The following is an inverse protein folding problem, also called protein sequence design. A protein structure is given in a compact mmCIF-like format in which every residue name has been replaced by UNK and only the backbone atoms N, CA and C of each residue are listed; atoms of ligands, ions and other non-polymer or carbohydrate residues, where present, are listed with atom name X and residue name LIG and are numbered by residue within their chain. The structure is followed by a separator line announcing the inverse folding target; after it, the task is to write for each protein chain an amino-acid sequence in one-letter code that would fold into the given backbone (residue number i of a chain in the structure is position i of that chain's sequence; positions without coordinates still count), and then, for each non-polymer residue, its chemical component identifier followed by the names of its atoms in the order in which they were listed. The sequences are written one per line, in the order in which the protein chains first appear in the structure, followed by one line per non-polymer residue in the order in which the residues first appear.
data_IF_260461626020
#
_entry.id   IF_260461626020
#
_cell.length_a   1.000
_cell.length_b   1.000
_cell.length_c   1.000
_cell.angle_alpha   90.00
_cell.angle_beta   90.00
_cell.angle_gamma   90.00
#
_symmetry.space_group_name_H-M   'P 1'
#
loop_
_entity.id
_entity.type
_entity.pdbx_description
1 polymer ?
#
# COMPACT_ATOMS: atom_id res chain seq x y z
N UNK A 1 -30.29 -33.31 24.90
CA UNK A 1 -30.21 -33.65 23.40
C UNK A 1 -29.65 -35.24 23.36
N UNK A 2 -29.95 -35.95 23.59
CA UNK A 2 -29.98 -37.24 23.37
C UNK A 2 -31.09 -37.68 22.41
N UNK A 3 -30.59 -38.08 20.97
CA UNK A 3 -31.42 -38.93 19.67
C UNK A 3 -31.30 -38.51 18.49
N UNK A 4 -31.05 -36.88 18.05
CA UNK A 4 -30.81 -36.15 16.87
C UNK A 4 -30.09 -36.88 15.90
N UNK A 5 -30.23 -37.15 14.60
CA UNK A 5 -29.37 -37.59 13.42
C UNK A 5 -28.31 -37.21 12.89
N UNK A 6 -27.19 -37.77 12.79
CA UNK A 6 -26.68 -36.38 11.74
C UNK A 6 -26.64 -36.09 10.73
N UNK A 7 -26.41 -34.69 10.25
CA UNK A 7 -26.73 -34.03 8.94
C UNK A 7 -28.40 -33.62 9.07
N UNK A 8 -29.29 -34.09 10.09
CA UNK A 8 -30.75 -33.51 10.54
C UNK A 8 -30.50 -31.91 11.01
N UNK A 9 -31.70 -31.40 10.69
CA UNK A 9 -31.93 -29.93 10.27
C UNK A 9 -33.41 -29.54 11.14
N UNK A 10 -33.88 -28.86 11.88
CA UNK A 10 -34.91 -28.55 12.65
C UNK A 10 -34.54 -27.03 12.43
N UNK A 11 -35.75 -26.60 11.94
CA UNK A 11 -36.40 -25.28 11.92
C UNK A 11 -37.23 -24.63 12.93
N UNK A 12 -37.37 -23.35 13.26
CA UNK A 12 -38.35 -22.50 14.20
C UNK A 12 -38.75 -21.43 13.48
N UNK A 13 -40.15 -20.73 13.42
CA UNK A 13 -40.41 -19.69 12.95
C UNK A 13 -41.19 -18.79 13.70
N UNK A 14 -40.62 -17.59 13.82
CA UNK A 14 -41.28 -16.58 14.22
C UNK A 14 -40.26 -15.12 13.82
N UNK A 15 -38.82 -15.34 13.78
CA UNK A 15 -37.74 -15.14 12.68
C UNK A 15 -37.23 -16.91 12.50
N UNK A 16 -36.65 -17.19 11.49
CA UNK A 16 -36.68 -18.37 10.87
C UNK A 16 -35.51 -18.85 11.82
N UNK A 17 -35.38 -19.49 12.80
CA UNK A 17 -33.99 -20.00 13.94
C UNK A 17 -33.86 -21.67 12.84
N UNK A 18 -32.60 -21.85 12.72
CA UNK A 18 -32.23 -23.13 12.83
C UNK A 18 -31.05 -23.69 13.50
N UNK A 19 -31.15 -25.24 13.66
CA UNK A 19 -30.59 -25.99 14.27
C UNK A 19 -30.16 -27.16 13.49
N UNK A 20 -28.84 -27.19 13.57
CA UNK A 20 -28.32 -28.43 12.35
C UNK A 20 -27.27 -28.99 13.32
N UNK A 21 -27.09 -30.51 12.98
CA UNK A 21 -25.77 -31.30 13.84
C UNK A 21 -25.23 -31.49 12.62
N UNK A 22 -23.80 -30.80 12.50
CA UNK A 22 -22.88 -31.36 11.68
C UNK A 22 -22.14 -32.91 12.05
N UNK A 23 -21.91 -33.06 13.56
CA UNK A 23 -21.64 -34.30 14.13
C UNK A 23 -21.66 -34.10 15.00
N UNK A 24 -21.94 -35.81 15.66
CA UNK A 24 -22.81 -35.96 16.96
C UNK A 24 -21.88 -35.67 18.11
N UNK A 25 -22.91 -35.15 19.27
CA UNK A 25 -22.73 -33.77 20.02
C UNK A 25 -22.37 -32.34 19.99
N UNK A 26 -22.48 -32.05 18.47
CA UNK A 26 -22.06 -31.02 18.10
C UNK A 26 -23.68 -30.45 17.43
N UNK A 27 -23.75 -28.89 17.78
CA UNK A 27 -24.93 -28.36 17.48
C UNK A 27 -24.71 -26.86 16.76
N UNK A 28 -25.13 -26.50 15.49
CA UNK A 28 -25.36 -25.02 15.02
C UNK A 28 -26.29 -24.77 14.92
N UNK A 29 -26.05 -23.58 16.14
CA UNK A 29 -27.54 -22.89 16.02
C UNK A 29 -27.63 -21.42 15.52
N UNK A 30 -28.38 -21.34 14.60
CA UNK A 30 -28.27 -19.97 13.61
C UNK A 30 -29.69 -19.39 13.65
N UNK A 31 -29.64 -18.11 13.72
CA UNK A 31 -30.94 -17.09 13.73
C UNK A 31 -30.71 -16.43 12.32
N UNK A 32 -31.95 -16.52 11.72
CA UNK A 32 -31.74 -15.31 10.30
C UNK A 32 -33.29 -14.65 10.31
N UNK A 33 -33.13 -13.14 9.55
CA UNK A 33 -34.68 -12.49 9.40
C UNK A 33 -34.57 -12.25 7.92
N UNK A 34 -33.51 -13.11 7.20
CA UNK A 34 -33.83 -12.66 6.09
C UNK A 34 -34.06 -14.14 5.06
N UNK A 35 -34.13 -15.27 5.64
CA UNK A 35 -34.36 -16.48 5.25
C UNK A 35 -35.96 -16.71 5.60
N UNK A 36 -36.62 -17.01 4.62
CA UNK A 36 -37.98 -17.38 5.69
C UNK A 36 -38.59 -18.84 4.73
N UNK A 37 -37.83 -19.62 4.18
CA UNK A 37 -38.17 -20.35 3.80
C UNK A 37 -37.23 -21.63 4.26
N UNK A 38 -37.78 -23.06 4.28
CA UNK A 38 -36.63 -23.76 4.33
C UNK A 38 -35.98 -24.57 3.68
N UNK A 39 -35.21 -24.26 3.46
CA UNK A 39 -33.99 -24.49 2.06
C UNK A 39 -32.96 -25.19 2.88
N UNK A 40 -32.49 -26.68 2.57
CA UNK A 40 -31.37 -27.44 2.45
C UNK A 40 -30.97 -27.66 1.14
N UNK A 41 -29.70 -27.33 1.19
CA UNK A 41 -28.81 -27.59 0.17
C UNK A 41 -28.37 -29.04 -0.12
N UNK A 42 -28.87 -29.99 -1.40
CA UNK A 42 -28.81 -31.29 -1.84
C UNK A 42 -27.28 -31.12 -1.95
N UNK A 43 -26.43 -32.35 -0.88
CA UNK A 43 -25.36 -32.73 -0.71
C UNK A 43 -25.22 -33.52 0.12
N UNK A 44 -23.61 -34.20 0.07
CA UNK A 44 -23.57 -35.37 1.65
C UNK A 44 -23.32 -34.59 2.69
N UNK A 45 -23.50 -33.49 2.88
CA UNK A 45 -23.90 -32.70 4.15
C UNK A 45 -25.36 -31.86 4.49
N UNK A 46 -25.96 -31.79 3.66
CA UNK A 46 -26.89 -31.53 3.70
C UNK A 46 -27.00 -30.37 4.74
N UNK A 47 -26.39 -29.21 4.15
CA UNK A 47 -26.31 -27.83 5.32
C UNK A 47 -27.73 -27.02 4.72
N UNK A 48 -27.99 -26.38 5.84
CA UNK A 48 -29.27 -25.40 5.56
C UNK A 48 -28.86 -23.90 4.83
N UNK A 49 -29.57 -23.40 4.05
CA UNK A 49 -29.18 -22.32 3.13
C UNK A 49 -28.26 -21.21 4.11
N UNK A 50 -29.20 -20.94 5.02
CA UNK A 50 -28.60 -20.11 6.39
C UNK A 50 -27.42 -20.07 6.89
N UNK A 51 -26.94 -21.51 6.85
CA UNK A 51 -25.49 -21.73 7.55
C UNK A 51 -24.36 -21.53 6.24
N UNK A 52 -24.84 -21.61 5.00
CA UNK A 52 -24.06 -21.68 3.97
C UNK A 52 -23.65 -19.73 3.63
N UNK A 53 -25.00 -18.99 3.24
CA UNK A 53 -24.82 -17.97 3.57
C UNK A 53 -24.39 -17.04 4.89
N UNK A 54 -24.18 -17.34 5.71
CA UNK A 54 -23.49 -17.28 7.10
C UNK A 54 -22.08 -17.29 7.10
N UNK A 55 -21.62 -18.45 6.36
CA UNK A 55 -20.65 -18.85 6.14
C UNK A 55 -19.49 -18.11 5.26
N UNK A 56 -20.66 -17.54 4.15
CA UNK A 56 -19.89 -16.78 3.09
C UNK A 56 -19.42 -15.22 3.59
N UNK A 57 -20.43 -14.91 4.64
CA UNK A 57 -20.03 -13.69 5.11
C UNK A 57 -19.51 -13.22 5.97
N UNK A 58 -19.43 -14.54 7.51
CA UNK A 58 -18.84 -14.21 8.60
C UNK A 58 -17.34 -14.58 9.09
N UNK A 59 -16.40 -14.25 7.59
CA UNK A 59 -15.36 -14.05 7.68
C UNK A 59 -14.58 -12.74 7.45
N UNK A 60 -15.39 -11.65 6.44
CA UNK A 60 -15.11 -10.53 6.57
C UNK A 60 -14.30 -9.55 7.30
N UNK A 61 -14.77 -9.85 8.95
CA UNK A 61 -13.97 -8.92 9.70
C UNK A 61 -12.78 -10.05 10.50
N UNK A 62 -12.71 -11.30 10.19
CA UNK A 62 -11.76 -11.91 10.53
C UNK A 62 -10.30 -11.82 9.28
N UNK A 63 -10.90 -11.94 7.83
CA UNK A 63 -9.85 -11.49 6.81
C UNK A 63 -9.40 -9.95 7.34
N UNK A 64 -9.96 -8.66 7.58
CA UNK A 64 -9.47 -7.74 7.98
C UNK A 64 -8.36 -7.53 8.77
N UNK A 65 -8.99 -8.08 9.63
CA UNK A 65 -8.11 -8.02 11.25
C UNK A 65 -6.54 -9.03 10.41
N UNK A 66 -6.89 -10.30 9.98
CA UNK A 66 -5.95 -11.04 9.14
C UNK A 66 -4.76 -9.86 8.51
N UNK A 67 -5.42 -9.63 7.28
CA UNK A 67 -4.95 -8.12 6.51
C UNK A 67 -3.94 -7.00 7.74
N UNK A 68 -5.12 -6.15 8.40
CA UNK A 68 -4.05 -5.21 9.26
C UNK A 68 -3.08 -5.95 9.89
N UNK A 69 -2.96 -6.91 10.59
CA UNK A 69 -2.26 -7.81 11.48
C UNK A 69 -0.63 -7.51 10.77
N UNK A 70 -0.85 -8.09 9.01
CA UNK A 70 0.20 -8.66 8.05
C UNK A 70 1.44 -7.29 7.95
N UNK A 71 0.70 -5.91 8.03
CA UNK A 71 1.78 -4.95 7.59
C UNK A 71 1.12 -4.33 8.93
N UNK A 72 1.22 -4.65 10.15
CA UNK A 72 1.07 -3.34 11.13
C UNK A 72 2.36 -2.28 11.55
N UNK A 73 1.61 -1.46 11.29
CA UNK A 73 2.67 -0.23 12.37
C UNK A 73 2.99 0.00 13.90
N UNK A 74 1.78 -1.01 14.50
CA UNK A 74 1.70 -0.61 16.08
C UNK A 74 3.11 -1.13 16.32
N UNK A 75 2.65 0.19 17.53
CA UNK A 75 3.79 -0.07 18.22
C UNK A 75 3.97 -0.67 19.81
N UNK A 76 4.29 -0.81 20.50
CA UNK A 76 4.56 -1.53 22.32
C UNK A 76 4.22 -0.20 22.82
N UNK A 77 3.03 0.15 23.00
CA UNK A 77 2.84 1.77 24.04
C UNK A 77 2.02 1.06 25.53
N UNK A 78 2.22 2.06 26.17
CA UNK A 78 1.57 1.91 27.91
C UNK A 78 -0.11 2.98 27.52
N UNK A 79 0.08 3.62 26.39
CA UNK A 79 -1.01 4.43 26.10
C UNK A 79 -2.49 3.77 25.47
N UNK A 80 -3.39 3.85 25.92
CA UNK A 80 -4.45 3.35 25.20
C UNK A 80 -4.80 4.28 24.30
N UNK A 81 -4.67 5.77 24.04
CA UNK A 81 -5.23 6.37 23.02
C UNK A 81 -4.44 5.46 22.00
N UNK A 82 -3.25 5.74 22.35
CA UNK A 82 -2.11 5.46 20.92
C UNK A 82 -2.59 4.07 20.25
N UNK A 83 -3.16 3.26 20.85
CA UNK A 83 -3.66 1.80 20.36
C UNK A 83 -4.42 2.21 19.36
N UNK A 84 -5.43 2.96 20.15
CA UNK A 84 -6.73 3.16 19.28
C UNK A 84 -6.26 3.99 17.87
N UNK A 85 -5.24 4.69 17.92
CA UNK A 85 -5.39 5.77 16.51
C UNK A 85 -4.00 4.69 15.99
N UNK A 86 -3.76 3.94 16.02
CA UNK A 86 -2.91 2.55 15.18
C UNK A 86 -3.83 1.87 14.48
N UNK A 87 -4.70 1.45 15.36
CA UNK A 87 -6.35 0.86 14.93
C UNK A 87 -6.73 1.73 13.73
N UNK A 88 -7.10 2.97 13.88
CA UNK A 88 -7.69 3.95 13.09
C UNK A 88 -7.02 3.83 11.91
N UNK A 89 -5.31 3.78 11.90
CA UNK A 89 -4.79 3.62 10.79
C UNK A 89 -4.84 2.79 10.28
N UNK A 90 -4.65 1.69 10.73
CA UNK A 90 -4.66 0.90 9.90
C UNK A 90 -6.08 -0.06 8.79
N UNK A 91 -7.21 0.79 9.37
CA UNK A 91 -8.65 0.82 8.69
C UNK A 91 -8.44 1.66 7.63
N UNK A 92 -8.19 2.95 8.08
CA UNK A 92 -8.38 3.88 7.19
C UNK A 92 -7.63 3.55 5.84
N UNK A 93 -6.22 2.99 6.08
CA UNK A 93 -5.31 2.58 4.96
C UNK A 93 -5.72 1.48 4.14
N UNK A 94 -6.79 0.56 4.72
CA UNK A 94 -7.34 -0.63 4.17
C UNK A 94 -8.28 0.42 3.23
N UNK A 95 -9.02 0.54 3.93
CA UNK A 95 -10.30 1.67 3.04
C UNK A 95 -9.80 2.25 2.15
N UNK A 96 -8.59 3.17 2.13
CA UNK A 96 -8.07 3.51 1.06
C UNK A 96 -7.67 2.85 -0.31
N UNK A 97 -7.15 1.84 0.24
CA UNK A 97 -6.58 0.81 -0.46
C UNK A 97 -8.51 0.10 -1.39
N UNK A 98 -9.24 -0.45 -1.09
CA UNK A 98 -9.94 -0.50 -1.48
C UNK A 98 -10.85 0.40 -2.56
N UNK A 99 -11.21 1.66 -1.89
CA UNK A 99 -11.50 2.84 -3.02
C UNK A 99 -10.58 2.78 -4.06
N UNK A 100 -9.22 2.83 -3.76
CA UNK A 100 -8.36 3.32 -5.12
C UNK A 100 -8.60 1.56 -5.66
N UNK A 101 -8.60 0.47 -5.32
CA UNK A 101 -9.08 -0.44 -6.28
C UNK A 101 -10.25 -0.97 -7.22
N UNK A 102 -11.08 0.00 -6.44
CA UNK A 102 -12.69 0.54 -6.84
C UNK A 102 -12.75 1.68 -8.25
N UNK A 103 -11.47 2.26 -8.09
CA UNK A 103 -11.45 3.56 -9.13
C UNK A 103 -10.51 3.01 -10.27
N UNK A 104 -9.31 2.07 -9.69
CA UNK A 104 -8.05 2.33 -10.68
C UNK A 104 -7.69 0.22 -10.49
N UNK A 105 -8.91 -0.46 -11.09
CA UNK A 105 -8.96 -1.97 -11.04
C UNK A 105 -7.40 -2.36 -11.95
N UNK A 106 -6.23 -1.68 -12.68
CA UNK A 106 -5.71 -2.49 -13.52
C UNK A 106 -4.28 -2.16 -12.84
N UNK A 107 -4.33 -1.02 -11.73
CA UNK A 107 -3.20 -0.55 -11.22
C UNK A 107 -2.15 -2.04 -10.62
N UNK A 108 -1.21 -2.04 -10.78
CA UNK A 108 -0.72 -3.23 -10.41
C UNK A 108 -1.32 -4.72 -10.50
N UNK A 109 -2.12 -5.04 -11.47
CA UNK A 109 -2.63 -6.05 -11.95
C UNK A 109 -2.13 -7.07 -11.97
N UNK A 110 -0.90 -6.83 -12.79
CA UNK A 110 0.08 -8.26 -12.83
C UNK A 110 0.17 -8.89 -11.50
N UNK A 111 0.77 -8.12 -10.15
CA UNK A 111 1.69 -7.93 -8.91
C UNK A 111 0.67 -8.23 -7.86
N UNK A 112 -0.48 -8.93 -8.05
CA UNK A 112 -1.83 -9.24 -7.12
C UNK A 112 -1.75 -9.32 -6.05
N UNK A 113 -0.40 -9.91 -5.56
CA UNK A 113 -0.09 -10.32 -4.19
C UNK A 113 0.62 -9.59 -3.91
N UNK A 114 1.17 -8.88 -4.30
CA UNK A 114 1.87 -7.90 -3.58
C UNK A 114 1.36 -5.96 -3.64
N UNK A 115 0.36 -6.00 -3.87
CA UNK A 115 -0.98 -4.79 -4.26
C UNK A 115 -1.08 -3.93 -3.13
N UNK A 116 -1.02 -4.55 -2.07
CA UNK A 116 -1.05 -4.24 -0.33
C UNK A 116 -0.33 -3.26 -0.01
N UNK A 117 1.43 -4.01 -0.25
CA UNK A 117 2.45 -3.62 0.04
C UNK A 117 2.83 -2.22 -0.56
N UNK A 118 2.82 -2.34 -1.67
CA UNK A 118 3.03 -1.18 -3.26
C UNK A 118 2.42 -0.06 -2.65
N UNK A 119 1.12 -0.39 -2.05
CA UNK A 119 0.30 0.57 -2.31
C UNK A 119 0.52 1.41 -0.79
N UNK A 120 0.43 0.47 0.39
CA UNK A 120 1.11 1.34 1.95
C UNK A 120 2.56 1.60 1.95
N UNK A 121 3.36 1.18 1.14
CA UNK A 121 5.00 1.84 0.59
C UNK A 121 4.29 3.46 0.07
N UNK A 122 3.90 3.41 -1.53
CA UNK A 122 3.54 4.85 -2.01
C UNK A 122 3.05 5.60 -1.08
N UNK A 123 1.36 5.55 -0.14
CA UNK A 123 1.28 5.62 0.53
C UNK A 123 1.95 6.58 1.74
N UNK A 124 2.99 6.36 2.45
CA UNK A 124 3.75 6.31 3.53
C UNK A 124 4.96 7.33 2.85
N UNK A 125 5.17 7.34 1.76
CA UNK A 125 6.31 8.15 0.93
C UNK A 125 5.72 9.56 0.55
N UNK A 126 4.09 9.21 0.27
CA UNK A 126 3.54 10.65 -0.37
C UNK A 126 3.18 11.16 0.91
N UNK A 127 2.50 10.57 2.33
CA UNK A 127 2.46 11.40 3.26
C UNK A 127 3.36 12.29 4.31
N UNK A 128 4.99 11.37 4.05
CA UNK A 128 5.97 12.10 4.02
C UNK A 128 7.00 13.10 3.20
N UNK A 129 6.89 13.01 2.27
CA UNK A 129 7.20 13.95 1.58
C UNK A 129 6.88 15.78 1.48
N UNK A 130 5.64 16.34 1.75
CA UNK A 130 5.79 17.63 2.49
C UNK A 130 5.98 17.78 3.66
N UNK A 131 6.61 17.09 4.37
CA UNK A 131 7.26 17.62 5.58
C UNK A 131 9.13 17.46 5.55
N UNK A 132 9.13 16.46 4.62
CA UNK A 132 10.54 16.18 4.25
C UNK A 132 10.80 17.78 3.21
N UNK A 133 10.31 18.30 1.97
CA UNK A 133 10.38 19.37 1.46
C UNK A 133 10.41 20.63 2.40
N UNK A 134 9.61 20.79 3.60
CA UNK A 134 9.84 21.70 4.73
C UNK A 134 10.80 21.66 6.16
N UNK A 135 11.56 20.29 5.57
CA UNK A 135 12.57 20.35 6.56
C UNK A 135 13.78 21.03 5.60
N UNK A 136 14.33 21.94 6.37
CA UNK A 136 15.50 22.48 6.32
C UNK A 136 17.07 21.96 6.31
N UNK A 137 16.65 21.04 7.56
CA UNK A 137 17.14 19.58 8.10
C UNK A 137 18.00 18.37 7.52
N UNK A 138 18.90 18.77 6.44
CA UNK A 138 19.26 17.40 5.80
C UNK A 138 19.72 16.38 6.82
N UNK A 139 19.02 15.50 6.72
CA UNK A 139 19.50 14.12 7.86
C UNK A 139 20.88 13.78 7.92
N UNK A 140 21.41 13.98 9.47
CA UNK A 140 22.99 13.56 8.84
C UNK A 140 23.59 12.08 8.64
N UNK A 141 22.45 11.22 8.30
CA UNK A 141 22.94 9.97 7.78
C UNK A 141 22.65 10.48 6.12
N UNK A 142 24.15 9.59 5.66
CA UNK A 142 24.39 9.54 4.26
C UNK A 142 23.14 8.81 3.85
N UNK A 143 22.55 8.08 4.03
CA UNK A 143 21.17 7.04 3.37
C UNK A 143 20.30 7.79 3.66
N UNK A 144 19.54 8.76 4.41
CA UNK A 144 18.47 9.39 4.76
C UNK A 144 18.90 10.90 3.21
N UNK A 145 19.84 11.12 3.10
CA UNK A 145 20.29 12.53 2.25
C UNK A 145 19.91 11.87 1.01
N UNK A 146 20.81 10.29 0.65
CA UNK A 146 20.55 9.34 -1.00
C UNK A 146 18.90 9.52 -1.23
N UNK A 147 18.00 9.15 -0.33
CA UNK A 147 16.46 9.14 -0.35
C UNK A 147 16.13 10.23 -1.12
N UNK A 148 16.52 11.43 -0.21
CA UNK A 148 16.19 12.48 -0.36
C UNK A 148 16.25 13.25 -1.76
N UNK A 149 17.87 12.25 -2.39
CA UNK A 149 18.10 13.09 -3.04
C UNK A 149 17.53 12.41 -4.99
N UNK A 150 16.94 11.08 -4.77
CA UNK A 150 16.75 10.48 -5.61
C UNK A 150 14.95 10.87 -5.59
N UNK A 151 14.27 11.16 -4.54
CA UNK A 151 13.16 11.48 -4.77
C UNK A 151 12.71 13.14 -5.23
N UNK A 152 13.74 13.99 -5.12
CA UNK A 152 13.87 15.35 -5.77
C UNK A 152 14.41 15.31 -7.04
N UNK A 153 14.79 14.08 -8.18
CA UNK A 153 15.02 13.70 -9.69
C UNK A 153 14.11 13.59 -9.76
N UNK A 154 13.03 12.75 -9.58
CA UNK A 154 11.80 12.51 -10.38
C UNK A 154 10.78 13.09 -10.24
N UNK A 155 11.01 14.84 -9.64
CA UNK A 155 9.92 15.66 -9.77
C UNK A 155 10.19 16.72 -10.55
N UNK A 156 12.06 16.65 -10.71
CA UNK A 156 12.13 18.20 -11.38
C UNK A 156 11.53 18.42 -12.34
N UNK A 157 11.71 19.10 -13.14
CA UNK A 157 11.56 19.74 -14.85
C UNK A 157 12.78 20.23 -14.94
N UNK A 158 13.13 19.42 -16.56
CA UNK A 158 14.26 19.67 -16.80
C UNK A 158 15.86 20.61 -16.22
N UNK A 159 16.55 20.14 -15.18
CA UNK A 159 17.57 21.39 -14.60
C UNK A 159 17.86 22.29 -15.79
N UNK A 160 17.86 23.73 -15.61
CA UNK A 160 18.67 24.76 -16.17
C UNK A 160 20.04 24.55 -16.00
N UNK A 161 21.01 24.33 -16.71
CA UNK A 161 22.28 23.66 -16.76
C UNK A 161 22.98 24.52 -15.83
N UNK A 162 23.36 24.38 -14.80
CA UNK A 162 23.85 25.85 -13.77
C UNK A 162 25.06 25.74 -14.80
N UNK A 163 25.22 27.19 -14.70
CA UNK A 163 26.84 28.19 -15.45
C UNK A 163 27.65 27.09 -14.41
N UNK A 164 28.95 27.13 -14.39
CA UNK A 164 30.22 26.29 -13.80
C UNK A 164 31.26 27.42 -13.78
N UNK A 165 32.15 27.73 -13.15
CA UNK A 165 33.70 28.55 -13.20
C UNK A 165 34.18 27.74 -14.02
N UNK A 166 35.06 28.47 -14.86
CA UNK A 166 36.33 28.10 -15.83
C UNK A 166 37.55 27.16 -14.92
N UNK A 167 37.71 25.96 -15.51
CA UNK A 167 38.38 25.50 -14.04
C UNK A 167 40.08 25.72 -14.73
N UNK A 168 40.49 26.91 -15.78
CA UNK A 168 41.56 27.17 -16.01
C UNK A 168 41.84 28.59 -15.70
N UNK A 169 40.83 29.23 -15.04
CA UNK A 169 41.07 30.73 -14.43
C UNK A 169 41.43 30.93 -13.27
N UNK A 170 42.97 31.55 -12.75
CA UNK A 170 42.99 31.75 -11.52
C UNK A 170 42.65 32.41 -10.59
N UNK A 171 40.97 33.32 -11.52
CA UNK A 171 40.82 34.23 -10.50
C UNK A 171 39.28 34.08 -10.33
N UNK A 172 38.91 35.55 -9.94
CA UNK A 172 37.32 35.90 -10.13
C UNK A 172 36.80 36.06 -11.26
N UNK A 173 36.81 35.54 -12.36
CA UNK A 173 36.09 35.82 -13.94
C UNK A 173 35.46 34.40 -14.44
N UNK A 174 34.29 34.63 -14.70
CA UNK A 174 33.49 34.68 -15.03
C UNK A 174 32.58 32.91 -14.81
N UNK A 175 31.29 32.73 -14.88
CA UNK A 175 30.68 31.91 -14.65
C UNK A 175 30.09 31.31 -16.68
N UNK A 176 30.67 30.17 -16.97
CA UNK A 176 30.07 30.03 -18.38
C UNK A 176 29.19 28.42 -18.02
N UNK A 177 28.87 28.54 -19.24
CA UNK A 177 27.94 26.95 -19.61
C UNK A 177 28.53 26.12 -20.68
N UNK A 178 29.89 26.34 -21.10
CA UNK A 178 30.97 25.96 -22.24
C UNK A 178 31.56 24.65 -21.25
N UNK A 179 31.49 23.64 -22.31
CA UNK A 179 32.35 22.46 -21.46
C UNK A 179 33.22 21.94 -22.74
N UNK A 180 34.42 21.53 -22.35
CA UNK A 180 35.24 20.75 -23.34
C UNK A 180 34.49 19.45 -23.34
N UNK A 181 34.54 19.12 -24.54
CA UNK A 181 34.11 17.47 -24.93
C UNK A 181 35.01 16.48 -25.05
N UNK A 182 36.58 17.43 -24.31
CA UNK A 182 37.36 15.65 -24.34
C UNK A 182 37.12 15.32 -22.88
N UNK A 183 37.29 16.64 -22.21
CA UNK A 183 37.41 16.15 -20.08
C UNK A 183 36.32 16.51 -19.72
N UNK A 184 35.05 17.18 -20.32
CA UNK A 184 34.00 17.63 -19.79
C UNK A 184 33.56 18.53 -18.32
N UNK A 185 35.04 19.67 -18.27
CA UNK A 185 35.06 20.21 -17.46
C UNK A 185 34.73 21.58 -18.21
N UNK A 186 34.12 22.39 -17.44
CA UNK A 186 33.66 24.48 -17.44
C UNK A 186 34.84 25.19 -17.78
N UNK A 187 34.73 25.67 -19.33
CA UNK A 187 35.88 26.33 -20.05
C UNK A 187 35.07 28.00 -20.21
N UNK A 188 36.05 29.48 -19.96
CA UNK A 188 35.75 30.41 -20.73
C UNK A 188 36.26 30.36 -22.13
N UNK A 189 35.08 31.40 -22.47
CA UNK A 189 35.98 31.80 -24.23
C UNK A 189 36.90 31.46 -24.58
N UNK A 190 37.85 32.39 -23.17
CA UNK A 190 39.36 32.68 -23.42
C UNK A 190 40.42 31.16 -23.50
N UNK A 191 39.72 30.35 -22.79
CA UNK A 191 40.23 29.34 -22.48
C UNK A 191 40.14 27.98 -23.48
N UNK A 192 38.92 28.40 -24.39
CA UNK A 192 38.29 27.24 -25.29
C UNK A 192 38.75 27.67 -26.60
N UNK A 193 39.22 26.81 -27.11
CA UNK A 193 38.86 26.80 -29.31
C UNK A 193 38.03 25.96 -29.25
N UNK A 194 37.72 26.65 -30.31
CA UNK A 194 36.56 26.07 -31.29
C UNK A 194 37.18 25.26 -32.58
N UNK A 195 37.02 23.79 -32.47
CA UNK A 195 37.37 23.16 -33.68
C UNK A 195 35.87 22.73 -34.52
N UNK A 196 36.11 22.69 -35.48
CA UNK A 196 34.92 22.06 -36.35
C UNK A 196 35.21 20.36 -36.23
N UNK A 197 33.95 19.83 -36.65
CA UNK A 197 34.40 17.91 -36.58
C UNK A 197 34.90 17.65 -37.46
N UNK A 198 35.21 18.50 -38.91
CA UNK A 198 36.58 17.53 -39.56
C UNK A 198 37.57 17.98 -38.72
N UNK A 199 38.25 18.89 -38.06
CA UNK A 199 39.23 18.95 -37.37
C UNK A 199 39.31 18.20 -35.89
N UNK A 200 38.28 17.39 -35.44
CA UNK A 200 38.40 16.78 -33.98
C UNK A 200 39.24 15.81 -34.82
N UNK A 201 40.52 15.12 -34.80
CA UNK A 201 40.29 13.86 -35.08
C UNK A 201 40.30 13.20 -33.92
#
# INVERSE_FOLDING_TARGET
MKSRVVLSSLFGFTSTAVSYIPKRRRNVLLLSTKHHQVQIQEGPQQKPTIIIYYNRCKGAVDNLDKLVATYSCHRKTRLSPMSLFYNMLHVSAYNALVLWLSVEPAWNQQKRSIRRRMFLQELGSSMVRPAQARSTRLSRSSSAAALLQVQQAETAPAQEQKKKKCHLCRGKRSVHARFCQACGQAVCKEHSTVVCSACSC
#
